data_IF_261128102745
#
_entry.id   IF_261128102745
#
_cell.length_a   1.000
_cell.length_b   1.000
_cell.length_c   1.000
_cell.angle_alpha   90.00
_cell.angle_beta   90.00
_cell.angle_gamma   90.00
#
_symmetry.space_group_name_H-M   'P 1'
#
loop_
_entity.id
_entity.type
_entity.pdbx_description
1 polymer ?
#
# COMPACT_ATOMS: atom_id res chain seq x y z
N UNK A 1 -0.43 11.30 11.08
CA UNK A 1 -0.23 13.11 11.25
C UNK A 1 0.30 13.40 9.82
N UNK A 2 0.47 14.69 9.43
CA UNK A 2 0.95 15.06 8.60
C UNK A 2 2.37 14.70 8.39
N UNK A 3 3.14 14.64 7.42
CA UNK A 3 4.62 14.56 7.20
C UNK A 3 5.10 16.04 7.32
N UNK A 4 6.19 16.04 8.39
CA UNK A 4 6.77 17.55 8.74
C UNK A 4 7.97 17.89 7.63
N UNK A 5 8.06 19.06 6.91
CA UNK A 5 8.61 19.43 6.47
C UNK A 5 10.42 18.81 6.41
N UNK A 6 10.52 18.34 7.65
CA UNK A 6 12.18 18.27 8.08
C UNK A 6 12.38 16.73 7.72
N UNK A 7 11.35 16.07 7.35
CA UNK A 7 11.26 14.50 7.17
C UNK A 7 11.01 14.50 5.75
N UNK A 8 10.44 15.03 5.14
CA UNK A 8 10.09 15.41 3.79
C UNK A 8 11.45 15.63 2.93
N UNK A 9 12.26 17.17 3.52
CA UNK A 9 13.61 16.97 3.24
C UNK A 9 14.70 16.28 3.19
N UNK A 10 15.11 14.71 4.48
CA UNK A 10 15.51 13.61 4.34
C UNK A 10 15.05 12.84 3.43
N UNK A 11 13.53 12.75 3.57
CA UNK A 11 12.80 11.91 2.15
C UNK A 11 14.04 12.10 0.90
N UNK A 12 13.58 12.97 0.12
CA UNK A 12 14.72 13.45 -0.81
C UNK A 12 15.97 12.78 -0.94
N UNK A 13 16.78 12.75 0.02
CA UNK A 13 18.20 12.09 0.25
C UNK A 13 18.22 10.90 0.05
N UNK A 14 17.16 10.38 0.16
CA UNK A 14 16.95 8.48 0.34
C UNK A 14 17.62 8.07 -0.93
N UNK A 15 18.00 6.80 -0.73
CA UNK A 15 18.69 6.24 -1.52
C UNK A 15 18.61 4.77 -1.71
N UNK A 16 18.88 4.55 -0.69
CA UNK A 16 18.62 3.05 -0.11
C UNK A 16 17.87 3.13 1.24
N UNK A 17 16.25 2.11 1.02
CA UNK A 17 15.22 1.95 1.99
C UNK A 17 15.98 0.49 2.85
N UNK A 18 16.07 0.31 3.83
CA UNK A 18 15.60 -1.12 4.47
C UNK A 18 14.82 -1.31 5.53
N UNK A 19 14.34 -2.56 5.52
CA UNK A 19 13.29 -3.14 5.92
C UNK A 19 13.38 -4.31 7.22
N UNK A 20 12.83 -4.16 8.38
CA UNK A 20 12.49 -5.22 9.12
C UNK A 20 11.57 -5.94 8.54
N UNK A 21 11.77 -7.28 8.45
CA UNK A 21 10.69 -8.26 8.37
C UNK A 21 9.75 -8.43 9.42
N UNK A 22 9.51 -9.05 10.26
CA UNK A 22 8.76 -9.67 11.63
C UNK A 22 8.05 -8.40 12.26
N UNK A 23 6.97 -7.86 12.08
CA UNK A 23 5.70 -6.52 12.69
C UNK A 23 5.97 -5.56 11.99
N UNK A 24 6.57 -5.93 10.85
CA UNK A 24 7.33 -4.59 10.17
C UNK A 24 6.81 -4.77 8.12
N UNK A 25 7.43 -5.80 7.77
CA UNK A 25 6.65 -6.22 6.02
C UNK A 25 6.06 -7.45 6.29
N UNK A 26 5.76 -7.92 7.33
CA UNK A 26 4.81 -9.50 7.70
C UNK A 26 4.54 -9.26 8.93
N UNK A 27 3.69 -9.46 9.09
CA UNK A 27 2.68 -9.71 10.46
C UNK A 27 3.21 -11.17 10.94
N UNK A 28 4.03 -10.96 12.30
CA UNK A 28 4.85 -12.26 12.62
C UNK A 28 3.75 -13.66 13.05
N UNK A 29 2.93 -13.08 13.69
CA UNK A 29 1.59 -14.13 14.13
C UNK A 29 1.18 -14.86 12.89
N UNK A 30 0.60 -13.97 12.14
CA UNK A 30 -0.16 -14.74 11.11
C UNK A 30 0.21 -15.27 9.55
N UNK A 31 1.70 -14.24 9.19
CA UNK A 31 2.22 -14.48 8.24
C UNK A 31 1.73 -13.52 7.34
N UNK A 32 0.84 -12.73 7.44
CA UNK A 32 0.03 -11.82 6.51
C UNK A 32 0.65 -10.58 5.76
N UNK A 33 1.30 -10.88 4.53
CA UNK A 33 1.73 -9.23 4.10
C UNK A 33 0.90 -8.83 2.91
N UNK A 34 1.13 -7.00 3.21
CA UNK A 34 -0.28 -6.50 2.69
C UNK A 34 0.25 -6.61 0.86
N UNK A 35 -0.72 -6.64 -0.10
CA UNK A 35 -0.21 -6.42 -1.65
C UNK A 35 0.37 -5.21 -2.02
N UNK A 36 0.32 -4.39 -0.88
CA UNK A 36 0.62 -3.01 -1.44
C UNK A 36 2.64 -2.45 -1.48
N UNK A 37 2.81 -3.85 -0.49
CA UNK A 37 4.49 -3.73 -0.36
C UNK A 37 5.03 -4.23 -1.70
N UNK A 38 4.20 -5.25 -2.77
CA UNK A 38 4.65 -5.46 -3.98
C UNK A 38 4.65 -4.14 -4.99
N UNK A 39 3.81 -3.47 -4.69
CA UNK A 39 4.13 -1.81 -5.30
C UNK A 39 4.97 -0.77 -4.72
N UNK A 40 5.44 -1.05 -3.29
CA UNK A 40 6.49 -0.40 -2.79
C UNK A 40 7.96 -0.49 -3.19
N UNK A 41 8.02 -1.78 -3.50
CA UNK A 41 8.79 -2.71 -3.72
C UNK A 41 9.43 -2.70 -5.44
N UNK A 42 8.38 -2.22 -6.35
CA UNK A 42 8.46 -1.81 -7.61
C UNK A 42 8.88 0.02 -7.70
N UNK A 43 7.92 0.46 -6.77
CA UNK A 43 8.04 2.22 -7.24
C UNK A 43 8.91 2.41 -6.52
N UNK A 44 9.85 1.77 -5.86
CA UNK A 44 11.27 2.62 -5.48
C UNK A 44 12.34 2.11 -6.30
N UNK A 45 11.73 0.98 -6.99
CA UNK A 45 13.54 0.22 -7.81
C UNK A 45 12.98 1.24 -9.03
N UNK A 46 11.74 1.91 -9.79
CA UNK A 46 11.10 2.95 -10.80
C UNK A 46 11.90 4.46 -10.47
N UNK A 47 12.23 4.51 -9.29
CA UNK A 47 12.55 5.98 -8.37
C UNK A 47 14.16 5.37 -8.70
N UNK A 48 14.58 4.18 -8.99
CA UNK A 48 16.42 4.29 -8.62
C UNK A 48 16.92 3.95 -7.27
N UNK A 49 15.69 3.77 -6.46
CA UNK A 49 16.29 3.65 -4.47
C UNK A 49 16.44 2.22 -4.27
N UNK A 50 17.42 2.17 -3.58
CA UNK A 50 17.89 0.52 -3.45
C UNK A 50 16.91 0.14 -2.26
N UNK A 51 16.69 -1.25 -2.20
CA UNK A 51 16.25 -1.80 -1.23
C UNK A 51 16.98 -2.99 -0.35
N UNK A 52 16.85 -2.82 0.77
CA UNK A 52 17.39 -3.84 1.55
C UNK A 52 16.34 -4.43 2.93
N UNK A 53 16.95 -5.83 2.88
CA UNK A 53 16.76 -6.54 4.19
C UNK A 53 17.22 -6.26 5.41
N UNK A 54 17.09 -5.98 6.77
CA UNK A 54 17.43 -6.32 7.83
C UNK A 54 17.13 -6.92 8.80
N UNK A 55 17.48 -7.78 8.97
CA UNK A 55 17.00 -9.48 10.03
C UNK A 55 17.87 -9.78 10.48
N UNK A 56 17.53 -10.62 12.17
CA UNK A 56 18.29 -11.48 12.70
C UNK A 56 17.97 -12.68 12.16
N UNK A 57 17.02 -13.72 11.24
CA UNK A 57 17.26 -14.53 10.16
C UNK A 57 18.16 -14.75 9.42
N UNK A 58 19.09 -15.52 9.35
CA UNK A 58 19.36 -16.38 7.95
C UNK A 58 18.77 -16.10 6.85
N UNK A 59 19.96 -15.85 5.86
CA UNK A 59 19.01 -16.09 4.15
C UNK A 59 17.85 -17.33 3.97
N UNK A 60 18.30 -18.10 4.49
CA UNK A 60 17.75 -19.66 4.16
C UNK A 60 16.14 -19.13 5.22
N UNK A 61 15.92 -18.51 6.36
CA UNK A 61 14.73 -18.28 7.27
C UNK A 61 13.82 -16.75 6.68
N UNK A 62 14.51 -16.32 5.46
CA UNK A 62 13.51 -15.15 4.74
C UNK A 62 12.63 -16.22 3.93
N UNK A 63 11.24 -15.73 4.32
CA UNK A 63 9.99 -16.51 3.74
C UNK A 63 9.94 -16.53 2.31
N UNK A 64 9.91 -17.07 1.38
CA UNK A 64 9.54 -16.92 -0.17
C UNK A 64 9.04 -15.70 -0.48
N UNK A 65 7.90 -15.33 0.17
CA UNK A 65 7.28 -13.91 -0.42
C UNK A 65 7.99 -12.90 -0.27
N UNK A 66 9.09 -12.92 0.95
CA UNK A 66 10.04 -11.97 0.89
C UNK A 66 11.34 -11.46 -0.26
N UNK A 67 11.84 -13.02 -0.35
CA UNK A 67 12.54 -12.69 -1.01
C UNK A 67 12.51 -12.45 -3.24
N UNK A 68 10.84 -13.02 -2.92
CA UNK A 68 10.23 -12.50 -4.11
C UNK A 68 10.19 -11.06 -4.94
N UNK A 69 9.97 -10.31 -3.33
CA UNK A 69 10.29 -9.23 -3.77
C UNK A 69 11.52 -8.11 -4.39
N UNK A 70 12.67 -9.46 -4.58
CA UNK A 70 13.78 -9.41 -5.19
C UNK A 70 14.93 -7.98 -4.16
N UNK A 71 14.66 -8.19 -3.35
CA UNK A 71 15.51 -6.87 -2.21
C UNK A 71 16.66 -6.86 -3.22
N UNK A 72 17.66 -5.41 -3.65
CA UNK A 72 18.72 -5.08 -3.43
C UNK A 72 19.86 -6.21 -2.67
N UNK A 73 19.42 -5.86 -1.52
CA UNK A 73 20.56 -6.41 -0.01
C UNK A 73 19.94 -7.28 0.29
N UNK A 74 20.55 -8.29 1.44
CA UNK A 74 19.94 -8.60 2.46
C UNK A 74 21.09 -8.64 3.61
N UNK A 75 21.17 -8.06 5.04
CA UNK A 75 21.55 -8.31 6.08
C UNK A 75 20.86 -9.03 7.20
N UNK A 76 21.78 -10.11 7.00
CA UNK A 76 21.24 -11.06 7.82
C UNK A 76 21.81 -12.04 8.98
N UNK A 77 21.39 -12.44 9.72
CA UNK A 77 21.96 -12.73 11.10
C UNK A 77 23.05 -11.98 11.52
N UNK A 78 22.08 -10.89 12.25
CA UNK A 78 22.20 -9.37 12.94
C UNK A 78 23.42 -8.72 12.46
N UNK A 79 23.42 -8.71 10.69
CA UNK A 79 24.80 -7.90 10.72
C UNK A 79 26.14 -8.97 10.05
N UNK A 80 26.30 -9.86 10.60
CA UNK A 80 27.59 -10.79 10.58
C UNK A 80 27.25 -11.27 9.12
N UNK A 81 26.22 -11.08 8.14
CA UNK A 81 26.59 -12.08 6.75
C UNK A 81 25.61 -11.26 5.94
N UNK A 82 25.98 -10.59 4.91
CA UNK A 82 25.54 -9.44 3.96
C UNK A 82 26.06 -9.86 2.10
N UNK A 83 24.56 -10.02 2.36
CA UNK A 83 24.48 -10.26 0.14
C UNK A 83 23.87 -9.69 -0.31
N UNK A 84 24.52 -9.61 -1.65
CA UNK A 84 23.26 -8.56 -2.53
C UNK A 84 22.51 -9.73 -3.39
N UNK A 85 21.34 -9.20 -4.01
CA UNK A 85 20.22 -10.32 -5.13
C UNK A 85 21.21 -11.20 -5.97
N UNK A 86 22.29 -11.20 -6.53
CA UNK A 86 23.08 -11.55 -7.37
C UNK A 86 23.89 -13.08 -6.69
N UNK A 87 23.61 -12.56 -5.18
CA UNK A 87 24.16 -13.68 -4.21
C UNK A 87 25.87 -13.36 -4.27
N UNK A 88 26.44 -12.26 -4.34
CA UNK A 88 27.77 -11.95 -3.98
C UNK A 88 27.46 -11.36 -2.70
N UNK A 89 28.66 -11.95 -2.02
CA UNK A 89 29.00 -11.60 -0.47
C UNK A 89 29.53 -10.17 -0.88
N UNK A 90 28.85 -9.49 0.68
CA UNK A 90 29.28 -8.36 0.33
C UNK A 90 30.37 -8.15 1.49
N UNK A 91 29.90 -9.03 3.01
CA UNK A 91 30.20 -9.26 4.03
C UNK A 91 29.94 -10.16 4.57
N UNK A 92 30.80 -11.09 5.38
CA UNK A 92 31.18 -12.46 5.55
C UNK A 92 32.32 -12.27 6.88
N UNK A 93 31.44 -12.70 7.83
CA UNK A 93 32.48 -12.86 9.37
C UNK A 93 31.52 -13.85 10.02
N UNK A 94 32.30 -14.83 10.40
CA UNK A 94 31.97 -16.36 10.85
C UNK A 94 32.31 -15.68 12.58
N UNK A 95 31.49 -16.18 13.54
CA UNK A 95 32.82 -16.16 14.93
C UNK A 95 34.27 -17.19 14.51
N UNK A 96 35.07 -16.62 15.66
CA UNK A 96 36.20 -17.00 15.46
C UNK A 96 35.91 -18.96 15.92
N UNK A 97 37.01 -19.71 15.07
CA UNK A 97 36.58 -21.49 15.43
C UNK A 97 36.65 -21.58 17.17
N UNK A 98 37.87 -20.84 17.65
CA UNK A 98 38.11 -21.16 19.85
C UNK A 98 37.00 -20.37 19.87
N UNK A 99 35.88 -19.43 19.66
CA UNK A 99 34.79 -19.25 20.63
C UNK A 99 33.77 -20.27 20.17
N UNK A 100 33.28 -20.79 19.24
CA UNK A 100 32.74 -21.84 19.12
C UNK A 100 32.93 -23.41 19.74
N UNK A 101 34.49 -23.39 19.55
CA UNK A 101 35.00 -24.80 20.45
C UNK A 101 34.86 -24.17 21.75
N UNK A 102 35.22 -23.11 22.69
CA UNK A 102 34.92 -23.03 23.69
C UNK A 102 33.51 -22.63 24.29
N UNK A 103 32.31 -22.21 23.51
CA UNK A 103 31.14 -22.41 23.83
C UNK A 103 30.26 -23.86 23.73
N UNK A 104 30.70 -24.44 22.91
CA UNK A 104 30.50 -26.60 22.85
C UNK A 104 30.72 -26.94 23.78
N UNK A 105 32.11 -26.51 24.42
CA UNK A 105 33.08 -27.18 25.81
C UNK A 105 32.12 -26.51 26.99
N UNK A 106 31.89 -25.72 27.07
CA UNK A 106 30.99 -25.12 28.02
C UNK A 106 29.80 -25.65 28.34
N UNK A 107 29.09 -25.88 27.29
CA UNK A 107 27.60 -26.54 27.21
C UNK A 107 27.24 -27.97 27.56
N UNK A 108 28.39 -28.72 27.44
CA UNK A 108 28.56 -30.03 27.67
C UNK A 108 29.19 -30.00 28.78
N UNK A 109 29.76 -29.04 29.51
CA UNK A 109 30.14 -29.06 31.13
C UNK A 109 29.22 -28.77 32.22
N UNK A 110 28.47 -27.53 31.58
CA UNK A 110 26.73 -27.37 32.14
C UNK A 110 25.37 -28.53 31.89
N UNK A 111 25.68 -29.24 31.01
CA UNK A 111 24.55 -30.15 30.64
C UNK A 111 23.84 -29.80 29.84
N UNK A 112 23.81 -28.42 28.68
CA UNK A 112 23.01 -28.19 28.19
C UNK A 112 22.85 -28.28 26.52
N UNK A 113 21.59 -28.47 25.89
CA UNK A 113 22.37 -28.54 24.69
C UNK A 113 22.29 -27.18 23.53
N UNK A 114 22.98 -27.18 22.44
CA UNK A 114 23.31 -26.04 21.69
C UNK A 114 22.33 -26.43 20.20
N UNK A 115 22.55 -25.11 19.36
CA UNK A 115 22.50 -24.85 17.94
C UNK A 115 23.36 -23.70 17.33
N UNK A 116 23.57 -23.86 15.86
CA UNK A 116 24.02 -23.30 15.15
C UNK A 116 23.19 -22.91 14.08
N UNK A 117 23.16 -21.00 13.49
CA UNK A 117 23.10 -20.91 12.80
C UNK A 117 24.59 -20.56 11.87
N UNK A 118 24.00 -21.50 10.76
CA UNK A 118 25.55 -21.78 9.31
C UNK A 118 24.90 -20.47 8.30
N UNK A 119 25.21 -20.62 7.49
CA UNK A 119 25.35 -19.81 6.47
C UNK A 119 23.94 -20.28 5.63
N UNK A 120 23.87 -21.66 5.23
CA UNK A 120 22.76 -22.09 4.60
C UNK A 120 22.05 -22.99 5.27
N UNK A 121 22.11 -23.35 6.63
CA UNK A 121 20.99 -23.60 7.71
C UNK A 121 21.31 -23.57 8.86
N UNK A 122 20.14 -23.60 9.84
CA UNK A 122 20.15 -24.34 11.14
C UNK A 122 20.49 -25.64 11.24
N UNK A 123 21.09 -25.84 12.85
CA UNK A 123 21.61 -27.14 12.89
C UNK A 123 21.55 -27.15 14.61
N UNK A 124 20.69 -28.09 15.27
CA UNK A 124 20.75 -28.70 16.30
C UNK A 124 21.69 -29.66 17.43
N UNK A 125 22.19 -29.81 18.14
CA UNK A 125 22.89 -30.30 18.80
C UNK A 125 22.46 -32.08 19.01
N UNK A 126 21.13 -31.95 19.32
CA UNK A 126 20.22 -33.27 19.73
C UNK A 126 18.54 -32.81 19.32
N UNK A 127 17.89 -34.24 19.86
CA UNK A 127 16.30 -33.59 19.09
C UNK A 127 15.79 -33.62 20.69
N UNK A 128 15.38 -32.71 20.61
CA UNK A 128 14.24 -32.09 22.54
C UNK A 128 12.91 -32.00 21.79
N UNK A 129 11.67 -32.43 22.45
CA UNK A 129 10.59 -31.29 22.53
C UNK A 129 10.62 -29.72 22.64
N UNK A 130 11.84 -29.83 23.91
CA UNK A 130 12.39 -28.30 24.74
C UNK A 130 13.08 -27.12 23.08
N UNK A 131 13.69 -28.27 22.16
CA UNK A 131 14.22 -27.61 20.97
C UNK A 131 13.60 -27.51 19.86
N UNK A 132 12.23 -28.38 19.91
CA UNK A 132 11.18 -28.59 18.88
C UNK A 132 10.56 -27.26 18.88
N UNK A 133 10.49 -26.92 20.38
CA UNK A 133 9.27 -25.79 20.45
C UNK A 133 9.28 -24.61 20.53
N UNK A 134 10.95 -24.18 21.06
CA UNK A 134 12.06 -22.67 20.22
C UNK A 134 11.63 -22.49 19.04
N UNK A 135 12.64 -24.08 18.47
CA UNK A 135 13.04 -23.82 16.78
C UNK A 135 11.90 -23.57 15.48
N UNK A 136 11.27 -24.97 15.56
CA UNK A 136 9.95 -25.28 14.58
C UNK A 136 9.10 -24.23 14.10
N UNK A 137 8.69 -23.13 15.07
CA UNK A 137 8.15 -22.03 14.73
C UNK A 137 9.19 -21.04 14.47
N UNK A 138 10.20 -20.82 13.96
CA UNK A 138 11.01 -19.93 13.74
C UNK A 138 11.68 -20.78 11.77
N UNK A 139 12.38 -21.91 12.03
CA UNK A 139 13.53 -22.45 11.14
C UNK A 139 12.77 -23.87 10.81
N UNK A 140 11.34 -24.46 11.09
CA UNK A 140 10.94 -25.84 11.07
C UNK A 140 12.27 -26.89 11.92
N UNK A 141 11.92 -28.11 11.45
CA UNK A 141 12.76 -29.12 11.63
C UNK A 141 14.21 -28.93 11.47
N UNK A 142 14.83 -28.58 12.32
CA UNK A 142 16.69 -28.00 12.36
C UNK A 142 16.82 -29.66 12.19
N UNK A 143 18.03 -29.90 11.75
CA UNK A 143 18.87 -30.54 11.54
C UNK A 143 19.47 -31.12 12.99
N UNK A 144 20.46 -32.71 13.10
CA UNK A 144 21.24 -32.93 14.17
C UNK A 144 22.19 -32.83 14.19
N UNK A 145 23.01 -32.03 14.06
CA UNK A 145 24.94 -31.58 13.55
C UNK A 145 25.49 -31.25 14.97
N UNK A 146 25.66 -31.59 16.18
CA UNK A 146 26.60 -31.37 17.22
C UNK A 146 27.78 -30.63 16.91
N UNK A 147 28.31 -30.94 15.89
CA UNK A 147 29.73 -30.75 15.58
C UNK A 147 29.91 -30.11 14.23
N UNK A 148 29.00 -29.36 13.94
CA UNK A 148 28.89 -28.49 13.01
C UNK A 148 30.22 -27.21 12.91
N UNK A 149 30.42 -26.77 13.86
CA UNK A 149 31.15 -26.00 14.44
C UNK A 149 32.62 -26.34 13.87
N UNK A 150 32.96 -27.36 13.68
CA UNK A 150 34.58 -28.00 13.58
C UNK A 150 34.93 -28.07 11.84
N UNK A 151 33.76 -28.03 11.43
CA UNK A 151 33.89 -27.93 9.49
C UNK A 151 33.24 -26.89 8.77
N UNK A 152 32.17 -26.43 9.42
CA UNK A 152 31.36 -25.27 8.48
C UNK A 152 31.05 -23.49 9.78
N UNK A 153 31.47 -22.62 8.78
CA UNK A 153 30.85 -21.15 9.96
C UNK A 153 29.97 -21.14 10.48
N UNK A 154 30.52 -20.68 11.46
CA UNK A 154 29.38 -20.44 12.33
C UNK A 154 28.59 -18.71 12.83
N UNK A 155 27.47 -18.54 12.54
CA UNK A 155 27.57 -17.04 12.71
C UNK A 155 26.40 -16.41 13.93
N UNK A 156 26.07 -17.26 14.33
CA UNK A 156 25.05 -17.42 15.60
C UNK A 156 24.99 -18.68 16.35
N UNK A 157 25.29 -18.74 17.44
CA UNK A 157 24.88 -19.76 18.29
C UNK A 157 23.61 -19.78 18.92
N UNK A 158 23.22 -21.05 19.78
CA UNK A 158 22.10 -21.27 20.60
C UNK A 158 22.22 -21.82 21.64
N UNK A 159 21.67 -21.54 22.97
CA UNK A 159 21.51 -22.54 24.16
C UNK A 159 19.99 -22.94 24.29
N UNK A 160 20.10 -24.26 24.68
CA UNK A 160 18.79 -24.73 24.92
C UNK A 160 19.11 -25.37 26.21
N UNK A 161 18.17 -24.69 27.93
CA UNK A 161 17.81 -25.07 28.73
C UNK A 161 16.57 -24.96 29.17
N UNK A 162 15.99 -25.64 30.29
CA UNK A 162 14.94 -25.60 31.10
C UNK A 162 14.85 -23.88 32.15
N UNK A 163 16.38 -23.95 32.69
CA UNK A 163 16.63 -22.44 33.35
C UNK A 163 17.54 -22.10 32.39
N UNK A 164 17.31 -21.84 31.21
CA UNK A 164 17.96 -20.93 29.83
C UNK A 164 18.05 -19.43 30.56
N UNK A 165 17.38 -18.42 31.00
CA UNK A 165 16.82 -17.39 31.61
C UNK A 165 18.06 -16.91 32.64
N UNK A 166 18.73 -18.03 33.50
CA UNK A 166 19.66 -18.11 34.46
C UNK A 166 21.12 -18.56 34.12
N UNK A 167 21.41 -18.75 33.10
CA UNK A 167 22.36 -18.99 32.40
C UNK A 167 23.44 -17.78 32.34
N UNK A 168 24.74 -18.00 32.35
CA UNK A 168 25.98 -17.21 32.34
C UNK A 168 27.00 -17.74 31.94
N UNK A 169 27.36 -16.61 30.93
CA UNK A 169 28.59 -17.17 29.49
C UNK A 169 29.94 -16.85 31.02
N UNK A 170 30.44 -18.22 30.77
CA UNK A 170 32.49 -17.76 31.09
C UNK A 170 32.91 -16.71 31.26
N UNK A 171 33.54 -16.03 31.83
CA UNK A 171 34.12 -14.47 31.73
C UNK A 171 35.16 -14.73 30.58
N UNK A 172 35.83 -15.61 29.97
CA UNK A 172 36.61 -15.69 28.77
C UNK A 172 35.39 -15.46 27.52
N UNK A 173 34.45 -16.39 27.88
CA UNK A 173 33.48 -16.57 26.12
C UNK A 173 32.89 -14.96 26.58
N UNK A 174 32.55 -14.31 27.84
CA UNK A 174 31.86 -13.56 27.46
C UNK A 174 32.23 -11.76 27.09
N UNK A 175 33.92 -12.04 27.01
CA UNK A 175 34.58 -11.14 26.21
C UNK A 175 34.25 -10.82 24.77
N UNK A 176 34.26 -12.67 24.33
CA UNK A 176 34.25 -12.57 22.65
C UNK A 176 32.64 -12.53 22.58
N UNK A 177 31.12 -13.01 23.26
CA UNK A 177 30.10 -13.20 23.02
C UNK A 177 29.59 -12.46 23.90
N UNK A 178 27.62 -11.80 23.66
CA UNK A 178 26.81 -11.95 24.54
C UNK A 178 25.88 -12.94 24.19
N UNK A 179 25.48 -13.10 25.40
CA UNK A 179 23.66 -13.31 25.24
C UNK A 179 22.34 -12.97 25.94
N UNK A 180 21.57 -13.05 24.82
CA UNK A 180 20.37 -12.66 24.43
C UNK A 180 18.52 -13.26 24.43
N UNK A 181 18.18 -13.33 25.84
CA UNK A 181 16.95 -14.35 25.67
C UNK A 181 16.18 -13.91 24.79
N UNK A 182 15.86 -14.56 23.84
CA UNK A 182 14.49 -14.16 23.25
C UNK A 182 13.59 -15.41 23.30
N UNK A 183 12.90 -17.10 23.73
CA UNK A 183 12.41 -18.02 24.48
C UNK A 183 12.88 -18.11 25.76
N UNK A 184 11.62 -18.73 25.94
CA UNK A 184 11.95 -19.53 27.87
C UNK A 184 12.78 -20.71 28.21
N UNK A 185 12.57 -20.97 26.70
CA UNK A 185 14.43 -22.24 27.25
C UNK A 185 15.60 -21.95 26.20
N UNK A 186 15.53 -20.42 25.48
CA UNK A 186 16.58 -20.35 24.62
C UNK A 186 16.81 -19.28 24.90
N UNK A 187 18.57 -18.94 24.42
CA UNK A 187 18.85 -17.44 24.13
C UNK A 187 19.69 -17.38 23.09
N UNK A 188 20.06 -16.42 22.13
CA UNK A 188 20.93 -15.62 21.31
C UNK A 188 22.39 -15.74 21.85
N UNK A 189 23.00 -16.16 21.30
CA UNK A 189 24.90 -15.85 21.65
C UNK A 189 25.28 -15.94 20.60
N UNK A 190 25.73 -14.41 20.28
CA UNK A 190 26.27 -13.11 19.15
C UNK A 190 27.71 -12.72 19.00
N UNK A 191 28.19 -12.68 18.49
CA UNK A 191 28.90 -11.49 18.68
C UNK A 191 29.38 -10.53 19.14
N UNK A 192 29.86 -9.95 19.94
CA UNK A 192 30.09 -8.41 20.73
C UNK A 192 30.31 -7.99 19.70
N UNK A 193 29.64 -6.75 19.70
CA UNK A 193 29.72 -5.30 18.45
C UNK A 193 28.85 -5.72 17.13
N UNK A 194 28.51 -6.42 17.27
CA UNK A 194 27.77 -6.68 15.76
C UNK A 194 26.12 -6.41 15.81
N UNK A 195 25.38 -5.93 14.96
CA UNK A 195 24.29 -5.78 15.11
C UNK A 195 23.98 -5.29 13.45
N UNK A 196 22.50 -5.27 13.04
CA UNK A 196 22.22 -4.62 11.90
C UNK A 196 22.37 -3.57 11.81
N UNK A 197 22.74 -2.65 12.26
CA UNK A 197 23.44 -1.63 12.03
C UNK A 197 24.88 -1.56 11.28
N UNK A 198 25.48 -2.36 12.14
CA UNK A 198 26.69 -2.98 11.14
C UNK A 198 26.60 -3.47 9.93
N UNK A 199 25.69 -4.21 9.66
CA UNK A 199 25.51 -4.82 8.12
C UNK A 199 25.12 -4.14 7.34
N UNK A 200 24.07 -2.78 7.67
CA UNK A 200 23.75 -1.72 7.19
C UNK A 200 24.76 -0.95 6.83
N UNK A 201 25.97 -0.63 7.48
CA UNK A 201 27.23 0.11 7.23
C UNK A 201 27.94 -0.87 6.20
N UNK A 202 27.81 -1.90 6.04
CA UNK A 202 28.92 -2.19 5.37
C UNK A 202 28.03 -2.19 3.72
N UNK A 203 26.90 -2.16 3.83
CA UNK A 203 26.17 -1.88 2.06
C UNK A 203 26.19 -0.43 2.02
N UNK A 204 26.04 0.23 3.06
CA UNK A 204 26.35 1.78 2.18
C UNK A 204 28.00 2.00 1.89
N UNK A 205 28.95 1.27 2.96
CA UNK A 205 30.34 1.80 2.29
C UNK A 205 30.33 0.97 0.98
N UNK A 206 29.71 -0.28 0.52
CA UNK A 206 29.78 -0.81 -1.22
C UNK A 206 29.50 -0.16 -2.13
N UNK A 207 28.22 0.96 -1.65
CA UNK A 207 27.38 1.45 -2.53
C UNK A 207 27.67 2.86 -2.62
N UNK A 208 29.12 3.22 -1.91
CA UNK A 208 29.61 4.61 -1.43
C UNK A 208 28.64 5.82 -1.37
N UNK A 209 27.40 5.11 -0.21
CA UNK A 209 26.43 6.25 0.49
C UNK A 209 26.79 6.22 1.64
N UNK A 210 26.08 7.35 2.26
CA UNK A 210 26.47 7.95 3.99
C UNK A 210 24.85 7.67 4.64
N UNK A 211 25.26 7.53 5.61
CA UNK A 211 23.83 7.17 6.45
C UNK A 211 22.40 8.30 6.13
N UNK A 212 22.66 9.16 6.27
CA UNK A 212 22.15 10.10 5.69
C UNK A 212 21.17 9.91 4.58
N UNK A 213 21.62 8.87 3.46
CA UNK A 213 21.40 8.23 2.45
C UNK A 213 20.08 7.31 2.45
N UNK A 214 20.50 6.65 3.75
CA UNK A 214 19.62 5.88 4.05
C UNK A 214 18.26 5.85 4.80
N UNK A 215 16.95 5.10 4.70
CA UNK A 215 15.63 5.57 5.03
C UNK A 215 15.93 3.66 6.01
N UNK A 216 15.29 3.64 7.04
CA UNK A 216 14.72 2.07 7.69
C UNK A 216 13.63 1.99 8.43
N UNK A 217 12.72 1.38 8.13
CA UNK A 217 11.34 0.95 8.67
C UNK A 217 11.66 -0.30 9.60
N UNK A 218 11.39 -0.31 10.50
CA UNK A 218 11.29 -1.31 12.20
C UNK A 218 9.95 -0.95 12.78
N UNK A 219 9.89 -1.68 13.45
CA UNK A 219 9.01 -1.92 15.19
C UNK A 219 9.71 -2.42 15.84
N UNK A 220 10.77 -2.65 16.13
CA UNK A 220 11.05 -3.60 17.65
C UNK A 220 12.46 -3.32 18.10
N UNK A 221 12.72 -3.32 19.54
CA UNK A 221 14.04 -2.31 20.35
C UNK A 221 15.61 -3.31 19.24
N UNK A 222 14.94 -4.44 18.55
CA UNK A 222 16.24 -4.69 17.89
C UNK A 222 16.79 -3.74 16.92
N UNK A 223 15.80 -2.54 16.66
CA UNK A 223 15.89 -1.59 15.45
C UNK A 223 16.53 -0.40 16.06
N UNK A 224 16.90 0.01 17.56
CA UNK A 224 17.34 0.84 17.71
C UNK A 224 18.03 1.38 17.60
N UNK A 225 19.75 0.95 17.35
CA UNK A 225 21.02 0.89 16.93
C UNK A 225 20.85 1.18 15.28
N UNK A 226 19.78 0.64 14.42
CA UNK A 226 19.89 0.98 13.31
C UNK A 226 19.36 2.49 13.18
N UNK A 227 17.81 2.54 14.02
CA UNK A 227 17.84 3.91 13.89
C UNK A 227 18.56 4.80 14.07
N UNK A 228 19.16 4.63 15.36
CA UNK A 228 20.18 5.61 15.54
C UNK A 228 21.54 5.89 14.29
N UNK A 229 21.87 5.20 13.55
CA UNK A 229 22.30 5.48 12.32
C UNK A 229 21.96 5.60 11.56
N UNK A 230 21.11 5.55 10.87
CA UNK A 230 20.38 5.92 9.61
C UNK A 230 19.80 7.45 9.83
N UNK A 231 19.52 7.87 7.97
CA UNK A 231 19.01 9.30 7.87
C UNK A 231 17.74 9.26 8.40
N UNK A 232 16.67 8.59 8.04
CA UNK A 232 15.41 9.10 8.02
C UNK A 232 14.94 8.02 8.90
N UNK A 233 14.22 7.66 10.06
CA UNK A 233 13.62 6.83 10.83
C UNK A 233 12.23 6.52 10.92
N UNK A 234 11.77 5.47 10.37
CA UNK A 234 10.50 5.28 10.00
C UNK A 234 9.53 3.97 11.09
N UNK A 235 9.06 4.63 12.20
CA UNK A 235 8.66 3.09 13.24
C UNK A 235 7.00 3.00 13.11
N UNK A 236 6.49 1.69 12.73
CA UNK A 236 5.46 1.10 12.52
C UNK A 236 4.20 1.67 13.36
N UNK A 237 3.00 1.39 13.02
CA UNK A 237 2.13 1.76 14.12
C UNK A 237 1.87 0.75 15.39
N UNK A 238 2.51 -0.58 15.16
CA UNK A 238 3.13 -1.58 16.59
C UNK A 238 3.81 -1.22 16.99
N UNK A 239 4.85 -0.23 16.90
CA UNK A 239 6.76 -0.20 17.28
C UNK A 239 6.21 0.12 18.58
N UNK A 240 7.44 -0.22 19.25
CA UNK A 240 7.23 0.11 20.52
C UNK A 240 7.71 1.75 20.93
N UNK A 241 7.03 1.83 22.04
CA UNK A 241 7.04 3.64 22.28
C UNK A 241 8.18 4.46 22.55
N UNK A 242 9.69 3.50 23.08
CA UNK A 242 10.90 3.82 22.69
C UNK A 242 11.23 4.05 21.40
N UNK A 243 10.92 3.25 20.46
CA UNK A 243 11.49 3.56 18.71
C UNK A 243 10.73 4.19 18.31
N UNK A 244 9.30 4.70 18.76
CA UNK A 244 8.44 5.90 18.47
C UNK A 244 9.13 7.14 18.80
N UNK A 245 9.56 7.10 19.94
CA UNK A 245 9.82 8.90 20.42
C UNK A 245 11.41 8.84 19.78
N UNK A 246 11.88 8.28 19.22
CA UNK A 246 13.52 8.19 18.35
C UNK A 246 12.70 8.23 16.89
N UNK A 247 11.46 8.29 16.08
CA UNK A 247 11.44 7.94 14.94
C UNK A 247 11.24 9.44 14.39
N UNK A 248 11.46 9.71 13.22
CA UNK A 248 11.26 10.94 12.39
C UNK A 248 9.73 10.93 11.63
N UNK A 249 9.08 9.93 11.72
CA UNK A 249 7.79 9.86 11.39
C UNK A 249 6.99 8.32 12.28
N UNK A 250 6.05 8.52 12.27
CA UNK A 250 4.90 7.12 12.73
C UNK A 250 3.98 6.75 11.83
N UNK A 251 3.97 5.64 10.77
CA UNK A 251 3.26 5.23 10.33
C UNK A 251 1.95 4.03 10.86
N UNK A 252 0.90 3.94 9.76
CA UNK A 252 0.24 2.41 10.27
C UNK A 252 0.89 1.39 10.38
N UNK A 253 0.11 0.51 10.84
CA UNK A 253 0.45 -1.09 11.15
C UNK A 253 0.99 -1.78 9.49
N UNK A 254 1.35 -2.80 9.80
CA UNK A 254 1.29 -3.44 8.20
C UNK A 254 -0.29 -3.68 7.90
N UNK A 255 -1.32 -4.18 8.17
CA UNK A 255 -2.56 -3.88 8.05
C UNK A 255 -3.21 -2.93 7.76
N UNK A 256 -2.63 -1.91 8.09
CA UNK A 256 -3.28 -0.47 7.65
C UNK A 256 -2.43 0.29 6.28
N UNK A 257 -1.50 -0.58 5.52
CA UNK A 257 -0.45 -0.46 4.26
C UNK A 257 0.14 1.05 5.59
N UNK A 258 0.55 0.89 5.92
CA UNK A 258 1.39 2.07 6.72
C UNK A 258 3.08 2.00 5.78
N UNK A 259 3.44 1.01 5.95
CA UNK A 259 4.58 1.27 4.83
C UNK A 259 4.10 2.51 2.91
N UNK A 260 3.72 1.76 2.58
CA UNK A 260 3.27 2.28 1.08
C UNK A 260 2.52 3.62 1.33
N UNK A 261 1.28 4.32 2.62
CA UNK A 261 1.29 5.16 2.98
C UNK A 261 2.20 5.78 3.37
N UNK A 262 3.51 5.52 4.02
CA UNK A 262 4.13 6.47 4.22
C UNK A 262 5.25 6.72 3.22
N UNK A 263 5.55 5.66 2.34
CA UNK A 263 6.61 6.20 1.43
C UNK A 263 5.57 6.93 0.06
N UNK A 264 4.73 6.67 -0.16
CA UNK A 264 3.70 7.82 -0.88
C UNK A 264 3.57 8.87 -0.48
N UNK A 265 3.08 9.69 1.02
CA UNK A 265 3.38 10.88 2.19
C UNK A 265 4.74 11.62 1.44
N UNK A 266 5.84 10.75 1.26
CA UNK A 266 7.07 11.53 0.81
C UNK A 266 7.41 11.39 -0.46
N UNK A 267 6.74 10.83 -1.04
CA UNK A 267 6.56 10.89 -2.39
C UNK A 267 7.82 10.08 -3.06
N UNK A 268 8.36 8.65 -2.11
CA UNK A 268 8.68 7.69 -3.04
C UNK A 268 8.41 6.40 -3.39
N UNK A 269 6.95 6.52 -3.54
CA UNK A 269 5.98 5.47 -4.16
C UNK A 269 4.99 6.67 -4.55
N UNK A 270 3.98 5.93 -5.76
CA UNK A 270 3.00 7.05 -6.05
C UNK A 270 1.63 5.48 -6.11
N UNK A 271 0.52 6.03 -5.92
CA UNK A 271 -1.05 5.54 -6.05
C UNK A 271 -1.00 4.75 -7.92
N UNK A 272 -1.10 3.73 -7.72
CA UNK A 272 -1.45 3.13 -9.00
C UNK A 272 -3.36 3.64 -9.07
N UNK A 273 -3.34 4.16 -9.87
CA UNK A 273 -4.86 5.02 -9.92
C UNK A 273 -5.08 4.00 -11.06
N UNK A 274 -6.60 3.35 -10.72
CA UNK A 274 -6.85 3.00 -11.41
C UNK A 274 -8.43 3.54 -12.22
N UNK A 275 -8.87 3.37 -13.40
CA UNK A 275 -9.86 4.54 -13.68
C UNK A 275 -10.98 3.52 -14.76
N UNK A 276 -12.25 3.43 -13.90
CA UNK A 276 -13.45 2.24 -13.73
C UNK A 276 -13.92 2.52 -15.32
N UNK A 277 -13.72 4.05 -15.68
CA UNK A 277 -14.32 4.49 -16.91
C UNK A 277 -13.79 4.16 -17.86
N UNK A 278 -12.67 3.72 -17.88
CA UNK A 278 -11.84 3.41 -19.37
C UNK A 278 -11.71 1.93 -19.43
N UNK A 279 -12.83 0.85 -18.63
CA UNK A 279 -12.76 -0.34 -18.66
C UNK A 279 -13.76 -1.04 -17.35
N UNK A 280 -15.23 -0.39 -17.88
CA UNK A 280 -16.20 -0.54 -17.53
C UNK A 280 -16.46 -2.42 -16.80
N UNK A 281 -16.11 -3.32 -17.91
CA UNK A 281 -16.04 -4.92 -17.76
C UNK A 281 -15.63 -5.73 -16.71
N UNK A 282 -14.37 -4.95 -15.95
CA UNK A 282 -13.61 -5.02 -15.07
C UNK A 282 -14.53 -4.29 -13.90
N UNK A 283 -15.72 -3.79 -13.72
CA UNK A 283 -16.27 -2.69 -12.49
C UNK A 283 -17.61 -3.77 -11.68
N UNK A 284 -17.34 -3.61 -10.69
CA UNK A 284 -18.80 -4.39 -10.27
C UNK A 284 -19.79 -3.34 -9.53
N UNK A 285 -20.94 -3.64 -9.16
CA UNK A 285 -21.64 -2.83 -9.14
C UNK A 285 -22.94 -2.49 -9.80
N UNK A 286 -23.98 -1.49 -8.97
CA UNK A 286 -25.40 -1.65 -10.16
C UNK A 286 -25.16 -0.60 -11.35
N UNK A 287 -26.11 -1.50 -12.36
CA UNK A 287 -26.45 -1.52 -14.00
C UNK A 287 -27.56 -0.29 -13.40
N UNK A 288 -27.72 0.74 -13.95
CA UNK A 288 -29.26 1.55 -13.87
C UNK A 288 -29.60 1.67 -15.66
N UNK A 289 -31.22 1.72 -16.17
CA UNK A 289 -31.51 2.03 -17.10
C UNK A 289 -32.55 3.34 -16.75
N UNK A 290 -32.75 4.71 -17.10
CA UNK A 290 -33.34 5.38 -17.51
C UNK A 290 -33.86 5.53 -18.35
N UNK A 291 -35.29 4.93 -18.74
CA UNK A 291 -35.90 4.97 -19.96
C UNK A 291 -36.43 6.56 -20.08
N UNK A 292 -36.43 7.01 -21.49
CA UNK A 292 -37.04 8.35 -22.08
C UNK A 292 -37.57 8.03 -23.01
N UNK A 293 -38.22 8.98 -23.38
CA UNK A 293 -39.42 9.11 -24.33
C UNK A 293 -38.69 9.36 -25.91
N UNK A 294 -37.23 9.54 -25.90
CA UNK A 294 -35.82 9.05 -26.67
C UNK A 294 -35.25 7.88 -26.57
N UNK A 295 -35.60 6.75 -25.89
CA UNK A 295 -34.84 5.61 -26.02
C UNK A 295 -34.17 5.67 -24.67
N UNK A 296 -33.35 4.42 -24.55
CA UNK A 296 -32.79 4.01 -22.79
C UNK A 296 -31.49 4.60 -23.31
N UNK A 297 -31.29 4.80 -21.97
CA UNK A 297 -29.66 5.12 -21.54
C UNK A 297 -29.27 4.42 -20.33
N UNK A 298 -28.19 3.40 -20.67
CA UNK A 298 -27.90 2.47 -19.47
C UNK A 298 -26.65 2.81 -19.03
N UNK A 299 -26.32 3.03 -17.71
CA UNK A 299 -25.77 3.14 -16.88
C UNK A 299 -24.96 2.71 -16.00
N UNK A 300 -23.49 2.14 -15.46
CA UNK A 300 -22.89 1.21 -14.78
C UNK A 300 -22.50 2.43 -13.52
N UNK A 301 -22.83 2.18 -12.58
CA UNK A 301 -22.73 3.20 -10.74
C UNK A 301 -21.39 3.28 -10.40
N UNK A 302 -20.77 3.45 -9.82
CA UNK A 302 -19.61 3.56 -8.94
C UNK A 302 -19.72 3.19 -7.39
N UNK A 303 -20.02 2.44 -6.93
CA UNK A 303 -20.95 2.40 -5.49
C UNK A 303 -19.13 2.47 -4.29
N UNK A 304 -18.05 2.09 -5.45
CA UNK A 304 -16.52 2.13 -4.10
C UNK A 304 -16.29 3.55 -3.96
N UNK A 305 -16.04 4.43 -4.95
CA UNK A 305 -15.76 5.49 -5.44
C UNK A 305 -16.83 6.91 -4.85
N UNK A 306 -18.09 6.63 -5.18
CA UNK A 306 -19.16 7.67 -4.55
C UNK A 306 -20.06 7.25 -3.92
N UNK A 307 -19.92 5.95 -2.35
CA UNK A 307 -21.15 5.77 -1.99
C UNK A 307 -22.37 6.27 -1.80
N UNK A 308 -22.22 7.37 -1.41
CA UNK A 308 -23.95 8.38 -0.55
C UNK A 308 -24.26 8.55 -1.94
N UNK A 309 -23.40 8.70 -2.59
CA UNK A 309 -24.36 9.46 -3.98
C UNK A 309 -24.89 8.66 -5.14
N UNK A 310 -24.43 7.22 -5.18
CA UNK A 310 -24.75 5.94 -5.46
C UNK A 310 -25.92 5.62 -4.81
N UNK A 311 -26.27 5.40 -3.63
CA UNK A 311 -27.01 5.18 -2.45
C UNK A 311 -28.30 6.20 -2.53
N UNK A 312 -28.01 7.13 -2.36
CA UNK A 312 -28.97 8.32 -2.94
C UNK A 312 -29.70 8.12 -4.41
N UNK A 313 -28.95 8.06 -5.25
CA UNK A 313 -29.34 7.97 -6.84
C UNK A 313 -29.94 6.74 -6.87
N UNK A 314 -29.51 5.65 -6.18
CA UNK A 314 -30.13 4.00 -6.33
C UNK A 314 -32.23 4.24 -5.57
N UNK A 315 -31.64 4.81 -3.81
CA UNK A 315 -32.67 5.01 -3.40
C UNK A 315 -33.93 5.57 -4.06
N UNK A 316 -33.77 6.96 -4.47
CA UNK A 316 -34.57 7.84 -5.54
C UNK A 316 -35.17 7.17 -6.44
N UNK A 317 -34.38 6.44 -6.96
CA UNK A 317 -34.98 5.43 -8.62
C UNK A 317 -35.78 4.62 -8.24
N UNK A 318 -35.76 3.45 -7.18
CA UNK A 318 -36.15 2.38 -6.59
C UNK A 318 -37.37 2.75 -6.01
N UNK A 319 -37.64 4.34 -5.31
CA UNK A 319 -38.93 4.92 -4.88
C UNK A 319 -39.63 5.37 -6.01
N UNK A 320 -39.22 5.12 -7.12
CA UNK A 320 -40.32 6.08 -8.97
C UNK A 320 -39.87 7.69 -8.39
N UNK A 321 -39.14 8.25 -7.67
CA UNK A 321 -38.94 9.40 -7.52
C UNK A 321 -38.97 10.47 -9.10
N UNK A 322 -37.97 9.69 -9.69
CA UNK A 322 -37.69 10.30 -11.08
C UNK A 322 -38.66 9.90 -12.05
N UNK A 323 -39.63 9.22 -12.10
CA UNK A 323 -40.99 8.65 -12.82
C UNK A 323 -41.59 9.92 -13.51
N UNK A 324 -41.86 10.20 -14.64
CA UNK A 324 -41.98 11.66 -15.00
C UNK A 324 -41.48 12.66 -15.05
N UNK A 325 -40.07 12.45 -14.33
CA UNK A 325 -39.42 13.97 -14.15
C UNK A 325 -38.57 14.14 -15.97
N UNK A 326 -38.33 15.11 -16.10
CA UNK A 326 -37.99 15.95 -17.23
C UNK A 326 -36.72 16.52 -17.09
N UNK A 327 -35.87 16.27 -18.14
CA UNK A 327 -34.69 16.88 -18.46
C UNK A 327 -34.94 18.29 -19.08
N UNK A 328 -34.64 19.11 -17.65
CA UNK A 328 -35.04 20.76 -17.49
C UNK A 328 -34.07 21.64 -18.10
N UNK A 329 -33.31 21.27 -18.13
CA UNK A 329 -31.76 21.75 -19.01
C UNK A 329 -31.04 21.11 -20.01
N UNK A 330 -31.03 21.65 -21.13
CA UNK A 330 -30.19 20.24 -22.53
C UNK A 330 -29.56 21.55 -22.84
N UNK A 331 -28.17 21.90 -22.59
CA UNK A 331 -26.85 22.39 -23.58
C UNK A 331 -26.43 21.44 -24.49
N UNK A 332 -26.01 21.68 -25.72
CA UNK A 332 -25.68 21.35 -26.70
C UNK A 332 -24.17 21.30 -26.74
N UNK A 333 -23.49 20.24 -26.98
CA UNK A 333 -22.12 20.47 -26.70
C UNK A 333 -21.72 20.60 -25.43
N UNK A 334 -22.70 19.91 -24.53
CA UNK A 334 -22.19 20.65 -22.84
C UNK A 334 -22.54 19.22 -22.31
N UNK A 335 -23.82 19.22 -22.20
CA UNK A 335 -24.98 18.21 -20.94
C UNK A 335 -26.44 18.18 -21.18
N UNK A 336 -27.24 17.39 -20.77
CA UNK A 336 -28.28 17.03 -20.18
C UNK A 336 -28.52 17.18 -19.07
N UNK A 337 -29.50 17.72 -17.96
CA UNK A 337 -28.92 17.39 -16.74
C UNK A 337 -30.98 17.03 -16.30
N UNK A 338 -31.15 16.41 -15.48
CA UNK A 338 -32.39 16.62 -14.78
C UNK A 338 -32.47 15.90 -13.29
N UNK A 339 -33.39 15.04 -12.46
CA UNK A 339 -33.56 14.91 -11.40
C UNK A 339 -33.78 15.73 -10.70
N UNK A 340 -34.63 16.83 -11.14
CA UNK A 340 -35.95 18.07 -10.72
C UNK A 340 -36.91 17.98 -10.67
N UNK A 341 -37.99 17.12 -9.74
CA UNK A 341 -39.59 16.68 -10.10
C UNK A 341 -40.28 17.80 -9.95
N UNK A 342 -39.80 19.35 -9.90
CA UNK A 342 -40.38 20.43 -10.32
C UNK A 342 -40.33 20.97 -11.50
N UNK A 343 -39.20 20.58 -12.37
CA UNK A 343 -38.68 20.70 -13.90
C UNK A 343 -38.67 22.18 -14.09
N UNK A 344 -37.79 23.40 -12.73
CA UNK A 344 -37.32 24.58 -12.96
C UNK A 344 -36.20 24.45 -12.47
N UNK A 345 -35.21 23.48 -12.37
CA UNK A 345 -33.94 23.54 -11.84
C UNK A 345 -33.46 24.39 -10.08
N UNK A 346 -34.69 24.40 -10.03
CA UNK A 346 -34.61 24.86 -7.96
C UNK A 346 -35.23 24.02 -7.19
N UNK A 347 -35.95 22.74 -7.24
CA UNK A 347 -36.32 21.62 -6.65
C UNK A 347 -35.34 20.69 -6.60
N UNK A 348 -35.70 19.82 -5.82
CA UNK A 348 -34.92 18.01 -5.71
C UNK A 348 -34.51 18.00 -4.28
N UNK A 349 -34.89 17.08 -3.74
CA UNK A 349 -34.54 16.55 -2.42
C UNK A 349 -33.60 15.46 -2.56
N UNK A 350 -32.53 15.35 -1.62
CA UNK A 350 -31.87 13.95 -1.25
C UNK A 350 -32.47 12.87 -0.92
N UNK A 351 -32.47 11.79 -0.66
CA UNK A 351 -32.76 10.24 -0.23
C UNK A 351 -32.68 10.50 1.43
N UNK A 352 -31.76 11.21 2.04
CA UNK A 352 -31.23 11.43 2.87
C UNK A 352 -32.60 12.73 4.01
N UNK A 353 -33.04 13.16 3.29
CA UNK A 353 -33.72 14.45 3.70
C UNK A 353 -33.17 15.60 4.07
N UNK A 354 -32.26 16.03 3.04
CA UNK A 354 -31.40 17.37 3.14
C UNK A 354 -30.40 17.33 1.70
N UNK A 355 -29.61 18.41 1.75
CA UNK A 355 -28.35 18.41 0.89
C UNK A 355 -27.49 17.33 1.95
N UNK A 356 -26.56 16.64 1.10
CA UNK A 356 -24.69 15.70 1.34
C UNK A 356 -24.05 16.20 0.97
N UNK A 357 -22.22 15.47 1.01
CA UNK A 357 -21.50 16.45 1.01
C UNK A 357 -21.28 15.62 -0.59
N UNK A 358 -19.65 16.27 -0.90
CA UNK A 358 -19.34 15.64 -2.56
C UNK A 358 -18.70 14.55 -2.11
N UNK A 359 -18.17 13.92 -2.94
CA UNK A 359 -17.32 12.34 -3.27
C UNK A 359 -16.53 12.38 -4.56
N UNK A 360 -15.39 13.09 -4.28
CA UNK A 360 -14.58 13.30 -5.12
C UNK A 360 -13.88 12.12 -5.31
N UNK A 361 -12.96 11.45 -6.60
CA UNK A 361 -12.49 10.40 -6.53
C UNK A 361 -11.18 10.71 -7.54
N UNK A 362 -9.73 9.97 -7.72
CA UNK A 362 -8.72 10.42 -8.31
C UNK A 362 -9.29 9.47 -9.35
N UNK A 363 -9.80 8.74 -9.55
CA UNK A 363 -10.16 7.83 -10.34
C UNK A 363 -11.64 8.02 -11.25
N UNK A 364 -12.42 8.97 -10.73
CA UNK A 364 -13.13 9.59 -12.15
C UNK A 364 -13.45 10.59 -12.29
N UNK A 365 -13.69 10.63 -13.72
CA UNK A 365 -13.32 12.47 -14.41
C UNK A 365 -15.19 12.61 -15.23
N UNK A 366 -14.83 13.67 -15.46
CA UNK A 366 -16.32 13.67 -16.10
C UNK A 366 -16.14 13.31 -17.39
N UNK A 367 -15.63 12.80 -18.28
CA UNK A 367 -15.57 12.34 -19.29
C UNK A 367 -17.35 11.93 -20.17
N UNK A 368 -17.01 12.30 -21.89
CA UNK A 368 -18.27 12.30 -22.12
C UNK A 368 -19.06 10.80 -21.88
N UNK A 369 -20.00 10.91 -21.32
CA UNK A 369 -20.99 9.70 -20.92
C UNK A 369 -21.28 9.76 -19.31
N UNK A 370 -20.29 9.90 -18.89
CA UNK A 370 -20.11 10.20 -17.10
C UNK A 370 -21.46 11.20 -16.71
N UNK A 371 -22.29 10.06 -15.88
CA UNK A 371 -23.65 10.86 -14.37
C UNK A 371 -23.08 11.75 -13.53
N UNK A 372 -23.05 12.67 -12.96
CA UNK A 372 -22.32 13.73 -12.37
C UNK A 372 -22.99 14.01 -11.56
N UNK A 373 -22.96 14.56 -10.48
CA UNK A 373 -24.14 15.23 -9.52
C UNK A 373 -24.17 16.85 -10.01
N UNK A 374 -25.61 17.29 -10.18
CA UNK A 374 -25.53 18.78 -10.43
C UNK A 374 -26.35 19.53 -9.01
N UNK A 375 -25.13 20.17 -8.66
CA UNK A 375 -25.49 21.11 -7.09
C UNK A 375 -25.38 22.65 -7.11
N UNK A 376 -25.73 23.22 -6.18
CA UNK A 376 -25.81 24.18 -5.86
C UNK A 376 -24.30 25.24 -5.45
N UNK A 377 -23.15 24.45 -5.62
CA UNK A 377 -22.37 24.83 -4.50
C UNK A 377 -21.67 23.32 -3.81
N UNK A 378 -20.10 23.60 -3.43
CA UNK A 378 -19.84 22.35 -2.46
C UNK A 378 -20.90 21.97 -1.56
N UNK A 379 -20.68 20.56 -1.18
CA UNK A 379 -20.94 20.01 -0.37
C UNK A 379 -23.23 20.29 -0.62
N UNK A 380 -23.58 20.44 -1.79
CA UNK A 380 -25.12 20.73 -1.64
C UNK A 380 -26.04 19.86 -2.58
N UNK A 381 -25.00 18.64 -2.51
CA UNK A 381 -26.15 17.22 -3.54
C UNK A 381 -27.43 16.92 -2.99
N UNK A 382 -28.35 16.84 -4.34
CA UNK A 382 -29.43 16.54 -4.08
C UNK A 382 -30.17 15.51 -4.61
N UNK A 383 -31.01 15.63 -5.43
CA UNK A 383 -31.86 14.34 -6.46
C UNK A 383 -31.11 14.72 -7.86
N UNK A 384 -30.62 16.30 -8.14
CA UNK A 384 -30.39 16.63 -9.82
C UNK A 384 -29.16 16.20 -10.32
N UNK A 385 -28.94 15.80 -11.53
CA UNK A 385 -27.93 15.06 -12.13
C UNK A 385 -27.98 15.91 -13.19
N UNK A 386 -26.55 15.06 -14.10
CA UNK A 386 -26.06 15.58 -15.64
C UNK A 386 -25.28 14.65 -15.86
N UNK A 387 -25.62 14.06 -17.44
CA UNK A 387 -25.05 13.35 -18.14
C UNK A 387 -23.86 14.21 -19.50
N UNK A 388 -22.61 14.23 -19.45
CA UNK A 388 -21.78 15.00 -20.20
C UNK A 388 -21.74 14.45 -21.62
N UNK A 389 -22.59 15.37 -21.89
CA UNK A 389 -22.47 14.90 -23.70
C UNK A 389 -21.32 15.41 -24.38
N UNK A 390 -20.48 16.60 -23.91
CA UNK A 390 -19.28 17.17 -24.64
C UNK A 390 -18.56 16.40 -25.97
N UNK A 391 -18.58 16.35 -27.25
CA UNK A 391 -18.06 15.40 -27.79
C UNK A 391 -16.72 15.59 -28.15
N UNK A 392 -16.43 16.76 -28.09
CA UNK A 392 -14.69 17.24 -28.49
C UNK A 392 -14.52 18.34 -27.65
N UNK A 393 -13.00 18.43 -26.82
CA UNK A 393 -12.71 19.62 -26.31
C UNK A 393 -11.96 20.45 -26.84
N UNK A 394 -11.29 21.47 -26.80
CA UNK A 394 -10.23 21.94 -27.73
C UNK A 394 -9.15 22.42 -26.95
N UNK A 395 -8.44 21.00 -26.12
CA UNK A 395 -7.32 21.09 -25.27
C UNK A 395 -6.94 19.66 -26.02
N UNK A 396 -5.47 19.67 -26.34
CA UNK A 396 -4.82 18.41 -27.14
C UNK A 396 -4.56 17.89 -25.48
N UNK A 397 -3.76 16.29 -25.96
CA UNK A 397 -3.76 15.56 -24.43
C UNK A 397 -2.39 16.15 -24.20
N UNK A 398 -0.85 16.51 -24.40
CA UNK A 398 -0.56 16.99 -23.82
C UNK A 398 -0.28 18.46 -22.88
N UNK A 399 -1.38 19.06 -23.13
CA UNK A 399 -2.35 20.29 -22.49
C UNK A 399 -3.12 19.99 -21.10
N UNK A 400 -3.39 18.71 -21.58
CA UNK A 400 -3.97 18.19 -20.30
C UNK A 400 -3.20 17.39 -19.19
N UNK A 401 -2.25 16.76 -19.59
CA UNK A 401 -1.09 16.27 -19.03
C UNK A 401 -0.40 17.35 -18.39
N UNK A 402 0.17 18.56 -19.13
CA UNK A 402 0.36 19.36 -18.06
C UNK A 402 -0.26 20.28 -17.67
N UNK A 403 -1.34 20.25 -17.04
CA UNK A 403 -2.41 20.56 -16.24
C UNK A 403 -3.00 19.58 -15.32
N UNK A 404 -2.05 18.49 -15.00
CA UNK A 404 -2.52 17.30 -14.00
C UNK A 404 -3.14 16.80 -14.48
N UNK A 405 -3.82 15.82 -15.50
CA UNK A 405 -4.31 15.01 -15.50
C UNK A 405 -3.69 13.69 -15.60
N UNK A 406 -4.08 12.49 -15.55
CA UNK A 406 -3.64 11.10 -15.79
C UNK A 406 -3.34 11.20 -16.98
N UNK A 407 -2.43 10.51 -17.43
CA UNK A 407 -2.06 10.25 -19.54
C UNK A 407 -3.48 9.24 -19.50
N UNK A 408 -3.83 8.69 -18.98
CA UNK A 408 -4.57 7.42 -19.90
C UNK A 408 -6.41 8.38 -20.15
N UNK A 409 -6.27 9.37 -18.57
CA UNK A 409 -7.43 10.28 -18.67
C UNK A 409 -7.25 11.44 -19.92
N UNK A 410 -5.95 11.91 -19.66
CA UNK A 410 -5.85 12.75 -20.91
C UNK A 410 -5.99 12.85 -22.47
N UNK A 411 -5.81 11.25 -22.78
CA UNK A 411 -5.89 10.55 -23.86
C UNK A 411 -7.56 10.53 -23.91
N UNK A 412 -8.32 9.61 -22.92
CA UNK A 412 -9.25 9.50 -23.09
C UNK A 412 -10.56 11.42 -23.20
N UNK A 413 -10.14 12.11 -22.88
CA UNK A 413 -10.80 13.45 -23.20
C UNK A 413 -10.38 13.91 -23.99
N UNK A 414 -9.24 13.58 -25.08
CA UNK A 414 -8.45 14.40 -26.35
C UNK A 414 -9.64 13.41 -27.42
N UNK A 415 -9.74 12.08 -26.98
CA UNK A 415 -10.37 11.52 -28.12
C UNK A 415 -11.64 11.62 -28.32
N UNK A 416 -12.23 11.42 -27.13
CA UNK A 416 -14.23 10.98 -26.89
C UNK A 416 -14.56 12.40 -25.95
N UNK A 417 -13.68 13.55 -26.02
CA UNK A 417 -14.34 14.79 -25.49
C UNK A 417 -14.65 14.51 -23.72
N UNK A 418 -15.36 15.20 -23.00
CA UNK A 418 -15.94 15.23 -21.36
C UNK A 418 -15.87 16.80 -21.66
N UNK A 419 -15.84 17.15 -20.11
CA UNK A 419 -16.00 18.42 -19.16
C UNK A 419 -14.62 18.46 -18.15
N UNK A 420 -13.21 18.58 -18.53
CA UNK A 420 -12.68 18.48 -17.64
C UNK A 420 -12.24 19.35 -16.64
N UNK A 421 -12.89 20.73 -16.84
CA UNK A 421 -13.23 21.83 -16.01
C UNK A 421 -13.83 21.71 -14.74
N UNK A 422 -14.76 20.50 -14.98
CA UNK A 422 -15.92 20.46 -14.12
C UNK A 422 -15.22 19.38 -13.05
N UNK A 423 -14.42 18.55 -12.93
CA UNK A 423 -13.57 17.27 -12.42
C UNK A 423 -13.11 18.14 -10.55
N UNK A 424 -13.37 17.21 -9.75
CA UNK A 424 -13.35 17.57 -8.46
C UNK A 424 -14.12 18.78 -7.93
N UNK A 425 -15.09 19.33 -8.91
CA UNK A 425 -16.33 20.42 -8.54
C UNK A 425 -17.77 19.72 -8.54
N UNK A 426 -17.49 17.93 -9.12
CA UNK A 426 -19.07 17.79 -9.51
C UNK A 426 -18.42 16.09 -9.29
N UNK A 427 -19.41 15.46 -8.63
CA UNK A 427 -19.50 13.77 -8.18
C UNK A 427 -19.54 13.58 -8.75
N UNK A 428 -18.74 12.44 -10.06
CA UNK A 428 -18.79 11.50 -11.02
C UNK A 428 -19.47 10.30 -10.22
N UNK A 429 -20.35 9.47 -10.69
CA UNK A 429 -21.00 8.73 -9.47
C UNK A 429 -21.37 7.17 -10.76
N UNK A 430 -21.44 7.53 -12.32
CA UNK A 430 -21.50 6.71 -13.40
C UNK A 430 -20.94 7.02 -14.42
N UNK A 431 -21.29 5.78 -15.36
CA UNK A 431 -20.36 6.11 -17.04
C UNK A 431 -21.50 5.20 -17.76
N UNK A 432 -22.01 5.92 -19.19
CA UNK A 432 -22.67 5.22 -20.39
C UNK A 432 -22.21 4.26 -20.69
N UNK A 433 -22.07 2.98 -20.69
CA UNK A 433 -22.24 1.62 -21.16
C UNK A 433 -21.98 1.26 -22.31
N UNK A 434 -22.91 1.62 -23.33
CA UNK A 434 -23.08 1.47 -24.98
C UNK A 434 -23.37 2.29 -25.56
N UNK A 435 -23.03 2.01 -26.57
CA UNK A 435 -23.07 2.68 -28.13
C UNK A 435 -24.64 3.30 -28.18
N UNK A 436 -25.59 2.65 -28.12
CA UNK A 436 -27.18 2.98 -28.31
C UNK A 436 -27.17 3.84 -27.36
N UNK A 437 -26.91 4.13 -25.84
CA UNK A 437 -26.95 4.91 -25.05
C UNK A 437 -26.56 6.38 -25.11
N UNK A 438 -25.32 6.02 -26.15
CA UNK A 438 -24.84 7.32 -26.88
C UNK A 438 -25.23 7.72 -27.89
N UNK A 439 -25.84 6.94 -28.42
CA UNK A 439 -27.16 7.66 -29.87
C UNK A 439 -27.98 8.59 -28.96
N UNK A 440 -28.21 7.51 -27.93
CA UNK A 440 -29.70 8.25 -27.04
C UNK A 440 -29.71 9.85 -26.57
N UNK A 441 -28.36 9.91 -25.60
CA UNK A 441 -27.10 11.08 -25.27
C UNK A 441 -27.59 12.30 -26.47
N UNK A 442 -26.99 11.93 -27.93
CA UNK A 442 -26.69 13.04 -28.54
C UNK A 442 -27.63 13.07 -29.10
N UNK A 443 -29.34 12.23 -29.01
CA UNK A 443 -30.41 13.00 -29.85
C UNK A 443 -31.61 14.05 -28.76
N UNK A 444 -31.27 13.40 -27.89
CA UNK A 444 -31.86 14.34 -26.57
C UNK A 444 -30.49 15.66 -26.76
N UNK A 445 -29.59 15.63 -26.84
CA UNK A 445 -28.59 17.03 -26.58
C UNK A 445 -28.82 17.86 -27.91
N UNK A 446 -29.50 17.46 -28.87
CA UNK A 446 -30.27 18.26 -30.34
C UNK A 446 -31.41 18.43 -30.33
N UNK A 447 -32.29 18.06 -29.21
CA UNK A 447 -33.39 18.45 -28.85
C UNK A 447 -33.47 20.27 -29.28
N UNK A 448 -34.76 21.25 -30.00
CA UNK A 448 -34.97 22.46 -29.58
C UNK A 448 -35.19 22.91 -28.46
N UNK A 449 -34.56 23.86 -27.69
CA UNK A 449 -34.45 24.63 -26.57
C UNK A 449 -35.10 25.83 -26.67
N UNK A 450 -35.80 26.43 -25.46
CA UNK A 450 -35.93 27.71 -25.46
C UNK A 450 -35.20 28.42 -24.47
N UNK A 451 -35.61 29.12 -23.70
CA UNK A 451 -35.03 30.47 -22.61
C UNK A 451 -34.17 28.79 -21.86
N UNK A 452 -33.55 30.14 -21.43
CA UNK A 452 -32.34 29.21 -20.38
C UNK A 452 -32.36 27.26 -20.27
N UNK A 453 -32.03 27.17 -21.82
CA UNK A 453 -31.80 26.36 -22.41
C UNK A 453 -33.06 24.78 -21.92
N UNK A 454 -34.52 25.28 -21.90
CA UNK A 454 -35.07 24.22 -21.54
C UNK A 454 -35.98 23.99 -22.58
N UNK A 455 -35.86 22.56 -23.10
CA UNK A 455 -36.24 21.70 -24.20
C UNK A 455 -37.60 22.57 -24.44
N UNK A 456 -38.11 22.44 -25.54
CA UNK A 456 -39.29 23.01 -26.43
C UNK A 456 -40.31 22.09 -26.23
N UNK A 457 -39.88 20.67 -26.35
CA UNK A 457 -41.57 19.21 -25.78
C UNK A 457 -40.40 19.10 -25.06
N UNK A 458 -41.39 18.19 -24.06
CA UNK A 458 -40.31 18.21 -23.06
C UNK A 458 -39.54 16.76 -23.14
N UNK A 459 -38.66 16.72 -22.54
CA UNK A 459 -37.74 14.94 -22.57
C UNK A 459 -38.11 14.41 -21.73
N UNK A 460 -38.91 13.02 -21.21
CA UNK A 460 -39.15 12.77 -20.16
C UNK A 460 -37.99 11.29 -19.93
N UNK A 461 -38.28 11.57 -18.29
CA UNK A 461 -37.67 10.04 -17.71
C UNK A 461 -38.85 9.37 -17.29
N UNK A 462 -38.91 8.30 -18.30
CA UNK A 462 -40.45 7.04 -17.88
C UNK A 462 -40.04 6.95 -16.29
N UNK A 463 -39.27 6.01 -16.63
CA UNK A 463 -38.58 5.26 -15.38
C UNK A 463 -37.06 5.22 -15.23
N UNK A 464 -36.66 5.14 -14.10
CA UNK A 464 -35.44 4.58 -13.78
C UNK A 464 -35.53 3.33 -12.93
N UNK A 465 -34.71 1.92 -13.73
CA UNK A 465 -34.72 0.70 -13.33
C UNK A 465 -33.32 0.44 -12.85
N UNK A 466 -33.15 -0.36 -11.77
CA UNK A 466 -31.71 -0.42 -11.05
C UNK A 466 -31.86 -2.25 -11.15
N UNK A 467 -30.57 -2.75 -11.75
CA UNK A 467 -30.35 -4.21 -11.59
C UNK A 467 -29.02 -3.94 -10.93
N UNK A 468 -29.00 -5.05 -9.72
CA UNK A 468 -28.22 -5.56 -9.07
C UNK A 468 -26.93 -6.62 -10.10
#
# INVERSE_FOLDING_TARGET
MPVDAKTKYKAKKTKIVFFDIDDTLRVKKTGYIPESIKAVFKGLKEKGILTGIATGRGYYGVVEDIRDLEPDYFVTINGTYVINRKGEEIYNQPLAREVTEAFVAWCKEIGIAWGFAGKDKPVVSERSDLIDDAMKPVYGLCDVEPDFHLSNDVYHMWTFAENDGELELPEELATHVRMVPWHEHSSDVVANGISKASGVEHVLEHENLKPVNAMMFGDGPNDMEIFDYVGLKIAMGNATPELKEKADYVTGTVEEDGIFNALEELGLVEKELHFPQLDLDAVEGPVVTIKTNHGDLVIKLFPDHAPLTVTNFVNLAKSGYYDGVIFHRIIKDFMIQGGDPTGTGMGGESSFGGSFQDEFSEELYNLRGALSMANAGPDTNGSQFFIVQTPEIPYAKKELERGGWPAPIAEAYAENGGTPHLDRRHTVFGQLVDEDSYKVLDEIANVEVGAQDKPLEDVVIETVEVAD
#
